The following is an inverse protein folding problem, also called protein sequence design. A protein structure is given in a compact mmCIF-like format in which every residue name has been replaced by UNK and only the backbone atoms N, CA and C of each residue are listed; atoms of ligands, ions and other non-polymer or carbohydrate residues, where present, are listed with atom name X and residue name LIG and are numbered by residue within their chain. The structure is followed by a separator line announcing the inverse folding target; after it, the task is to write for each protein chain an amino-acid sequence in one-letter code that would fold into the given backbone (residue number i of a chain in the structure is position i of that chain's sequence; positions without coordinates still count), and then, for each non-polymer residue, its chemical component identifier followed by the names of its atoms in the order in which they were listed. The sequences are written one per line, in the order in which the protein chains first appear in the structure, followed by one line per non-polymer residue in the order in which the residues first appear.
data_IF_980519985300
#
_entry.id   IF_980519985300
#
_cell.length_a   1.000
_cell.length_b   1.000
_cell.length_c   1.000
_cell.angle_alpha   90.00
_cell.angle_beta   90.00
_cell.angle_gamma   90.00
#
_symmetry.space_group_name_H-M   'P 1'
#
loop_
_entity.id
_entity.type
_entity.pdbx_description
1 polymer ?
#
# COMPACT_ATOMS: atom_id res chain seq x y z
N UNK A 1 2.75 1.28 -9.32
CA UNK A 1 2.22 0.27 -9.09
C UNK A 1 0.72 -0.10 -8.80
N UNK A 2 0.08 0.61 -8.45
CA UNK A 2 -1.19 0.47 -8.23
C UNK A 2 -2.31 0.30 -9.20
N UNK A 3 -1.93 0.76 -10.07
CA UNK A 3 -2.16 1.39 -11.76
C UNK A 3 -1.97 -0.55 -12.45
N UNK A 4 -0.71 -0.84 -11.74
CA UNK A 4 -0.38 -2.29 -12.38
C UNK A 4 -1.48 -3.26 -12.08
N UNK A 5 -1.54 -3.34 -11.02
CA UNK A 5 -2.55 -4.11 -9.95
C UNK A 5 -3.82 -3.98 -10.82
N UNK A 6 -4.24 -2.88 -10.89
CA UNK A 6 -5.82 -2.49 -11.18
C UNK A 6 -6.04 -3.01 -12.85
N UNK A 7 -4.64 -2.74 -13.82
CA UNK A 7 -4.28 -3.12 -15.39
C UNK A 7 -4.50 -5.06 -15.22
N UNK A 8 -4.41 -5.29 -13.95
CA UNK A 8 -3.68 -6.97 -13.73
C UNK A 8 -5.28 -7.59 -13.31
N UNK A 9 -6.26 -6.83 -12.47
CA UNK A 9 -7.35 -7.14 -12.51
C UNK A 9 -8.70 -7.16 -13.59
N UNK A 10 -8.04 -6.35 -14.55
CA UNK A 10 -8.97 -6.17 -16.19
C UNK A 10 -8.50 -7.47 -16.71
N UNK A 11 -7.38 -7.96 -16.91
CA UNK A 11 -6.84 -8.85 -17.16
C UNK A 11 -7.08 -9.96 -16.81
N UNK A 12 -7.44 -10.01 -15.34
CA UNK A 12 -8.27 -11.51 -14.76
C UNK A 12 -9.72 -11.82 -14.94
N UNK A 13 -10.38 -10.23 -15.09
CA UNK A 13 -11.99 -10.69 -15.27
C UNK A 13 -12.72 -10.99 -16.80
N UNK A 14 -11.48 -9.75 -18.21
CA UNK A 14 -11.73 -10.23 -19.13
C UNK A 14 -11.37 -11.84 -19.61
N UNK A 15 -10.83 -12.86 -18.86
CA UNK A 15 -10.10 -14.48 -19.03
C UNK A 15 -11.65 -15.11 -18.42
N UNK A 16 -12.26 -14.62 -17.95
CA UNK A 16 -13.78 -15.63 -17.64
C UNK A 16 -14.75 -15.26 -18.79
N UNK A 17 -14.71 -13.91 -19.38
CA UNK A 17 -15.95 -13.62 -20.78
C UNK A 17 -14.77 -13.33 -22.17
N UNK A 18 -14.73 -15.04 -22.91
CA UNK A 18 -14.82 -14.90 -24.51
C UNK A 18 -13.82 -14.12 -24.99
N UNK A 19 -12.50 -14.76 -25.60
CA UNK A 19 -11.72 -15.18 -26.42
C UNK A 19 -11.75 -13.34 -27.07
N UNK A 20 -11.52 -12.42 -27.21
CA UNK A 20 -11.22 -11.63 -28.46
C UNK A 20 -9.86 -10.94 -27.98
N UNK A 21 -8.60 -11.50 -28.12
CA UNK A 21 -7.10 -10.78 -28.61
C UNK A 21 -7.15 -9.73 -29.48
N UNK A 22 -7.28 -8.16 -28.85
CA UNK A 22 -6.58 -7.73 -29.75
C UNK A 22 -5.53 -7.55 -29.99
N UNK A 23 -4.82 -8.00 -31.11
CA UNK A 23 -3.30 -8.32 -31.46
C UNK A 23 -2.80 -6.35 -31.12
N UNK A 24 -2.11 -6.26 -29.95
CA UNK A 24 -1.24 -5.48 -29.76
C UNK A 24 0.31 -5.76 -30.54
N UNK A 25 0.14 -5.03 -31.87
CA UNK A 25 1.05 -5.53 -32.71
C UNK A 25 2.76 -5.42 -31.56
N UNK A 26 3.57 -6.41 -32.10
CA UNK A 26 4.98 -5.84 -31.32
C UNK A 26 5.96 -5.44 -32.33
N UNK A 27 6.38 -3.79 -32.24
CA UNK A 27 7.19 -3.54 -32.37
C UNK A 27 8.99 -4.20 -32.15
N UNK A 28 8.90 -4.76 -33.48
CA UNK A 28 10.45 -4.99 -33.15
C UNK A 28 11.24 -4.31 -31.98
N UNK A 29 12.38 -5.07 -31.40
CA UNK A 29 13.40 -4.11 -30.77
C UNK A 29 14.73 -4.09 -31.52
N UNK A 30 14.74 -2.63 -32.03
CA UNK A 30 15.58 -2.40 -32.36
C UNK A 30 16.69 -1.56 -31.45
N UNK A 31 18.18 -1.81 -31.27
CA UNK A 31 18.83 -1.20 -29.85
C UNK A 31 19.47 0.18 -29.93
N UNK A 32 18.49 0.93 -29.95
CA UNK A 32 19.69 2.50 -29.69
C UNK A 32 18.48 3.21 -28.61
N UNK A 33 19.07 3.79 -27.38
CA UNK A 33 19.20 4.45 -26.08
C UNK A 33 19.03 5.90 -26.89
N UNK A 34 17.13 6.28 -27.54
CA UNK A 34 17.16 7.77 -27.19
C UNK A 34 16.54 7.94 -25.98
N UNK A 35 16.29 9.38 -25.22
CA UNK A 35 15.45 9.07 -24.23
C UNK A 35 14.97 9.79 -25.13
N UNK A 36 13.79 9.92 -25.23
CA UNK A 36 12.31 10.27 -25.72
C UNK A 36 11.60 10.51 -24.73
N UNK A 37 11.34 12.14 -24.69
CA UNK A 37 10.27 12.74 -23.71
C UNK A 37 9.02 11.72 -23.23
N UNK A 38 8.49 11.45 -21.95
CA UNK A 38 7.46 11.16 -21.87
C UNK A 38 6.43 11.48 -22.47
N UNK A 39 5.26 10.38 -22.22
CA UNK A 39 4.32 10.61 -23.46
C UNK A 39 3.12 11.95 -23.08
N UNK A 40 3.18 12.15 -23.94
CA UNK A 40 2.38 13.83 -24.03
C UNK A 40 0.99 12.84 -23.54
N UNK A 41 0.12 13.55 -21.91
CA UNK A 41 -0.99 12.49 -21.71
C UNK A 41 -1.68 13.08 -22.09
N UNK A 42 -2.88 12.23 -23.36
CA UNK A 42 -3.59 12.70 -24.07
C UNK A 42 -4.82 12.63 -23.17
N UNK A 43 -5.65 13.51 -22.41
CA UNK A 43 -6.94 13.34 -22.21
C UNK A 43 -8.43 12.77 -22.55
N UNK A 44 -8.31 12.76 -23.58
CA UNK A 44 -9.24 11.92 -24.61
C UNK A 44 -9.24 10.58 -24.74
N UNK A 45 -8.33 9.76 -23.90
CA UNK A 45 -8.06 8.22 -23.96
C UNK A 45 -8.54 7.87 -22.48
N UNK A 46 -9.85 7.40 -22.10
CA UNK A 46 -10.18 6.40 -21.40
C UNK A 46 -9.80 5.39 -21.36
N UNK A 47 -8.20 4.90 -20.67
CA UNK A 47 -7.84 3.61 -20.87
C UNK A 47 -8.83 3.13 -19.82
N UNK A 48 -9.25 1.72 -20.04
CA UNK A 48 -10.00 1.02 -19.18
C UNK A 48 -9.08 0.70 -18.34
N UNK A 49 -9.76 1.14 -16.95
CA UNK A 49 -8.84 0.75 -15.49
C UNK A 49 -9.39 -0.11 -14.88
N UNK A 50 -9.03 -1.54 -14.62
CA UNK A 50 -9.58 -2.25 -13.55
C UNK A 50 -9.78 -1.87 -12.48
N UNK A 51 -10.72 -2.36 -11.35
CA UNK A 51 -10.29 -2.15 -10.19
C UNK A 51 -9.38 -3.00 -8.94
N UNK A 52 -8.93 -2.17 -8.20
CA UNK A 52 -8.07 -3.23 -7.41
C UNK A 52 -8.14 -4.56 -7.00
N UNK A 53 -7.08 -5.26 -7.67
CA UNK A 53 -7.57 -6.80 -6.91
C UNK A 53 -8.17 -7.12 -5.90
N UNK A 54 -9.30 -8.31 -5.64
CA UNK A 54 -9.75 -8.76 -4.42
C UNK A 54 -8.58 -9.80 -3.82
N UNK A 55 -8.81 -9.81 -2.20
CA UNK A 55 -7.78 -10.64 -1.89
C UNK A 55 -8.09 -12.44 -2.35
N UNK A 56 -9.01 -12.59 -2.56
CA UNK A 56 -9.53 -13.75 -3.72
C UNK A 56 -8.67 -14.03 -5.12
N UNK A 57 -8.97 -13.24 -5.73
CA UNK A 57 -7.79 -12.95 -7.19
C UNK A 57 -6.12 -12.94 -6.82
N UNK A 58 -5.80 -12.53 -5.62
CA UNK A 58 -4.53 -11.99 -5.36
C UNK A 58 -3.84 -13.50 -5.22
N UNK A 59 -4.89 -14.79 -3.89
CA UNK A 59 -4.61 -15.67 -3.55
C UNK A 59 -4.27 -16.86 -4.40
N UNK A 60 -5.33 -16.80 -5.56
CA UNK A 60 -5.55 -17.54 -6.76
C UNK A 60 -3.88 -17.54 -7.77
N UNK A 61 -2.84 -16.19 -7.68
CA UNK A 61 -1.74 -16.18 -8.45
C UNK A 61 -0.66 -16.73 -7.83
N UNK A 62 0.54 -16.65 -8.93
CA UNK A 62 1.58 -17.00 -8.40
C UNK A 62 2.57 -15.57 -8.07
N UNK A 63 3.49 -15.99 -7.17
CA UNK A 63 4.25 -14.90 -6.76
C UNK A 63 5.17 -14.30 -7.91
N UNK A 64 5.92 -15.13 -8.95
CA UNK A 64 6.70 -14.83 -9.72
C UNK A 64 5.52 -14.02 -10.59
N UNK A 65 4.84 -14.47 -11.10
CA UNK A 65 3.79 -13.88 -11.85
C UNK A 65 3.09 -12.28 -11.14
N UNK A 66 3.34 -12.42 -9.85
CA UNK A 66 2.72 -11.14 -9.43
C UNK A 66 3.79 -9.80 -9.43
N UNK A 67 4.59 -10.47 -9.14
CA UNK A 67 5.62 -9.53 -9.08
C UNK A 67 6.41 -8.71 -10.57
N UNK A 68 6.43 -10.30 -11.40
CA UNK A 68 6.76 -9.51 -12.99
C UNK A 68 5.82 -8.17 -13.88
N UNK A 69 4.37 -8.89 -13.68
CA UNK A 69 3.34 -7.64 -13.78
C UNK A 69 3.13 -6.81 -13.09
N UNK A 70 3.20 -7.02 -11.78
CA UNK A 70 3.17 -5.29 -10.61
C UNK A 70 4.81 -4.93 -10.59
N UNK A 71 5.73 -5.28 -10.62
CA UNK A 71 6.66 -4.70 -10.27
C UNK A 71 7.11 -4.42 -8.91
N UNK A 72 6.43 -5.45 -8.11
CA UNK A 72 6.64 -5.31 -6.98
C UNK A 72 7.91 -5.66 -5.67
N UNK A 73 8.68 -6.32 -6.23
CA UNK A 73 9.86 -7.06 -5.64
C UNK A 73 9.53 -7.96 -4.66
N UNK A 74 10.30 -7.62 -3.68
CA UNK A 74 10.17 -8.66 -2.59
C UNK A 74 9.13 -8.70 -2.01
N UNK A 75 8.41 -7.76 -2.08
CA UNK A 75 6.90 -7.05 -1.30
C UNK A 75 5.72 -8.29 -1.97
N UNK A 76 5.96 -8.39 -3.00
CA UNK A 76 5.25 -9.90 -3.71
C UNK A 76 4.78 -10.86 -2.88
N UNK A 77 5.69 -11.82 -2.16
CA UNK A 77 5.99 -12.80 -1.81
C UNK A 77 4.96 -12.21 0.13
N UNK A 78 4.68 -11.38 0.12
CA UNK A 78 4.35 -10.73 1.60
C UNK A 78 2.68 -10.02 1.11
N UNK A 79 2.55 -9.70 -0.11
CA UNK A 79 1.06 -9.51 -0.74
C UNK A 79 0.61 -10.86 -0.74
N UNK A 80 1.26 -12.02 -1.56
CA UNK A 80 0.42 -12.96 -1.58
C UNK A 80 -0.16 -13.80 -0.96
N UNK A 81 0.68 -13.72 0.32
CA UNK A 81 0.71 -14.55 1.70
C UNK A 81 -0.36 -13.90 2.34
N UNK A 82 -0.35 -12.30 2.70
CA UNK A 82 -1.52 -11.86 3.04
C UNK A 82 -2.55 -11.67 2.36
N UNK A 83 -2.89 -12.05 1.05
CA UNK A 83 -4.05 -12.27 0.20
C UNK A 83 -5.06 -13.69 0.74
N UNK A 84 -3.74 -14.84 0.45
CA UNK A 84 -4.12 -16.43 1.02
C UNK A 84 -4.65 -16.52 2.09
N UNK A 85 -3.69 -15.34 3.66
CA UNK A 85 -4.34 -15.69 4.88
C UNK A 85 -5.50 -15.17 5.41
N UNK A 86 -6.21 -13.96 4.33
CA UNK A 86 -7.56 -13.43 4.23
C UNK A 86 -8.32 -14.24 3.73
N UNK A 87 -8.49 -14.98 2.41
CA UNK A 87 -9.16 -16.04 1.57
C UNK A 87 -9.06 -16.86 2.85
N UNK A 88 -8.55 -17.41 3.59
CA UNK A 88 -8.52 -19.15 4.08
C UNK A 88 -9.20 -18.64 5.59
N UNK A 89 -9.26 -17.31 5.99
CA UNK A 89 -9.69 -17.03 7.11
C UNK A 89 -9.06 -17.02 8.28
N UNK A 90 -7.46 -16.92 8.27
CA UNK A 90 -6.70 -16.85 8.99
C UNK A 90 -7.03 -15.64 9.62
N UNK A 91 -6.84 -14.66 8.88
CA UNK A 91 -7.17 -13.18 9.46
C UNK A 91 -8.44 -13.16 8.59
N UNK A 92 -9.04 -12.41 10.00
CA UNK A 92 -10.29 -11.49 9.46
C UNK A 92 -10.17 -10.34 9.50
N UNK A 93 -10.71 -9.43 8.28
CA UNK A 93 -10.54 -8.35 8.15
C UNK A 93 -11.71 -7.14 9.08
N UNK A 94 -12.97 -7.59 9.10
CA UNK A 94 -13.92 -7.47 9.80
C UNK A 94 -12.82 -7.24 11.39
N UNK A 95 -13.16 -8.41 12.14
CA UNK A 95 -12.48 -8.07 12.92
C UNK A 95 -11.00 -7.05 13.80
N UNK A 96 -10.71 -6.49 12.61
CA UNK A 96 -9.80 -5.22 13.16
C UNK A 96 -10.72 -3.80 13.09
N UNK A 97 -11.92 -4.20 12.47
CA UNK A 97 -13.00 -2.73 12.20
C UNK A 97 -13.98 -2.87 13.55
N UNK A 98 -14.18 -4.29 13.49
CA UNK A 98 -14.86 -4.69 14.94
C UNK A 98 -14.05 -4.02 16.30
N UNK A 99 -14.32 -2.61 16.98
CA UNK A 99 -13.76 -2.13 18.23
C UNK A 99 -12.70 -0.94 18.75
N UNK A 100 -13.79 -0.37 18.67
CA UNK A 100 -13.85 1.47 18.64
C UNK A 100 -13.64 1.50 20.31
N UNK A 101 -13.15 1.02 20.79
CA UNK A 101 -12.39 1.79 22.55
C UNK A 101 -11.06 1.61 22.11
N UNK A 102 -10.29 2.64 23.22
CA UNK A 102 -8.86 3.18 23.11
C UNK A 102 -8.28 2.34 23.78
N UNK A 103 -8.30 0.78 24.67
CA UNK A 103 -7.77 -0.14 25.30
C UNK A 103 -8.05 -1.19 24.04
N UNK A 104 -8.75 -1.21 23.03
CA UNK A 104 -8.66 -1.97 22.05
C UNK A 104 -7.94 -1.49 20.75
N UNK A 105 -7.42 -0.14 20.57
CA UNK A 105 -6.27 0.20 19.95
C UNK A 105 -4.91 -0.15 20.28
N UNK A 106 -4.31 -0.66 21.20
CA UNK A 106 -2.88 -0.96 21.07
C UNK A 106 -2.75 -2.41 21.16
N UNK A 107 -4.26 -2.97 21.23
CA UNK A 107 -4.01 -4.55 20.83
C UNK A 107 -4.45 -4.85 19.59
N UNK A 108 -5.19 -3.96 19.04
CA UNK A 108 -4.99 -3.97 17.47
C UNK A 108 -3.68 -3.89 17.02
N UNK A 109 -3.18 -2.50 17.68
CA UNK A 109 -1.46 -2.37 16.74
C UNK A 109 -0.86 -3.45 16.66
N UNK A 110 -0.70 -4.35 18.39
CA UNK A 110 0.23 -5.51 18.30
C UNK A 110 -0.09 -6.78 17.63
N UNK A 111 -1.42 -6.59 17.25
CA UNK A 111 -2.17 -8.12 16.17
C UNK A 111 -1.92 -7.21 14.65
N UNK A 112 -1.85 -5.87 14.13
CA UNK A 112 -0.84 -5.82 13.00
C UNK A 112 0.59 -5.80 13.08
N UNK A 113 1.26 -5.33 13.70
CA UNK A 113 3.00 -5.70 13.76
C UNK A 113 3.00 -7.54 13.75
N UNK A 114 1.94 -8.26 14.02
CA UNK A 114 2.67 -9.62 13.96
C UNK A 114 2.07 -10.16 12.30
N UNK A 115 1.56 -9.07 11.60
CA UNK A 115 1.64 -9.43 10.46
C UNK A 115 2.59 -9.29 9.34
N UNK A 116 3.47 -10.38 9.22
CA UNK A 116 4.53 -10.25 8.32
C UNK A 116 4.51 -8.83 7.02
N UNK A 117 5.64 -8.22 7.13
CA UNK A 117 5.99 -7.31 6.17
C UNK A 117 5.22 -5.85 6.70
N UNK A 118 4.83 -6.08 8.30
CA UNK A 118 4.00 -4.78 8.91
C UNK A 118 4.84 -3.99 9.65
N UNK A 119 5.37 -3.32 9.45
CA UNK A 119 6.65 -2.55 10.34
C UNK A 119 5.65 -1.38 11.05
N UNK A 120 6.21 -0.74 12.29
CA UNK A 120 5.75 0.37 13.02
C UNK A 120 5.10 1.30 11.84
N UNK A 121 5.51 1.62 10.78
CA UNK A 121 5.06 2.63 9.62
C UNK A 121 3.43 2.08 8.85
N UNK A 122 3.75 1.06 8.62
CA UNK A 122 2.57 0.17 7.75
C UNK A 122 1.84 0.35 8.77
N UNK A 123 2.12 -0.13 10.19
CA UNK A 123 0.74 -0.55 10.98
C UNK A 123 0.21 0.81 11.54
N UNK A 124 1.09 2.15 11.66
CA UNK A 124 0.51 3.37 12.04
C UNK A 124 -0.41 3.63 10.53
N UNK A 125 0.16 4.06 9.56
CA UNK A 125 -0.93 4.03 8.24
C UNK A 125 -2.34 3.47 8.19
N UNK A 126 -1.86 2.05 8.25
CA UNK A 126 -3.37 1.29 8.51
C UNK A 126 -4.28 1.68 9.74
N UNK A 127 -3.75 1.69 11.08
CA UNK A 127 -4.40 2.50 11.89
C UNK A 127 -5.34 3.90 11.82
N UNK A 128 -4.78 4.54 10.83
CA UNK A 128 -5.42 5.93 10.76
C UNK A 128 -6.38 5.39 9.59
N UNK A 129 -6.33 4.23 8.63
CA UNK A 129 -7.37 3.93 7.32
C UNK A 129 -8.46 3.45 8.39
N UNK A 130 -8.28 2.74 9.71
CA UNK A 130 -9.32 2.47 10.48
C UNK A 130 -10.27 4.00 11.21
N UNK A 131 -9.33 4.46 11.72
CA UNK A 131 -9.58 5.93 12.21
C UNK A 131 -9.26 6.41 13.24
N UNK A 132 -8.52 5.66 13.80
CA UNK A 132 -7.13 5.78 14.63
C UNK A 132 -6.33 6.35 14.16
N UNK A 133 -6.14 7.90 15.31
CA UNK A 133 -5.29 8.52 14.63
C UNK A 133 -4.23 9.21 16.03
N UNK A 134 -3.68 8.58 17.04
CA UNK A 134 -3.25 8.54 17.76
C UNK A 134 -1.22 8.12 18.13
N UNK A 135 -1.06 7.02 16.47
CA UNK A 135 -0.23 6.86 16.43
C UNK A 135 0.60 7.61 15.18
N UNK A 136 1.42 8.53 14.99
CA UNK A 136 1.88 9.00 13.70
C UNK A 136 3.00 8.04 13.00
N UNK A 137 2.60 7.75 11.35
CA UNK A 137 3.76 7.32 10.67
C UNK A 137 4.62 8.05 10.46
N UNK A 138 5.68 7.35 10.97
CA UNK A 138 7.11 7.92 11.03
C UNK A 138 7.92 7.55 9.89
N UNK A 139 8.09 8.25 8.89
CA UNK A 139 8.83 7.90 7.81
C UNK A 139 10.37 8.94 7.84
N UNK A 140 11.13 8.68 6.85
CA UNK A 140 12.36 9.91 6.46
C UNK A 140 11.89 11.62 6.52
N UNK A 141 10.59 11.84 5.62
CA UNK A 141 10.12 12.79 5.31
C UNK A 141 9.51 13.74 6.38
N UNK A 142 9.09 12.94 7.56
CA UNK A 142 8.28 12.97 8.76
C UNK A 142 9.70 13.29 9.77
N UNK A 143 10.59 12.68 9.86
CA UNK A 143 11.95 13.19 10.21
C UNK A 143 12.55 14.38 10.32
N UNK A 144 12.69 14.64 8.53
CA UNK A 144 13.19 15.98 8.05
C UNK A 144 12.44 17.05 8.16
N UNK A 145 10.50 16.90 8.45
CA UNK A 145 10.09 18.09 9.19
C UNK A 145 10.06 18.26 10.35
N UNK A 146 10.68 17.27 11.44
CA UNK A 146 10.81 17.47 12.76
C UNK A 146 11.83 18.23 12.96
N UNK A 147 12.66 18.15 12.28
CA UNK A 147 13.86 18.85 12.52
C UNK A 147 14.06 20.39 11.98
N UNK A 148 13.65 20.76 10.54
CA UNK A 148 13.31 21.51 9.96
C UNK A 148 12.32 22.82 10.46
N UNK A 149 11.11 21.91 11.22
CA UNK A 149 10.45 23.21 11.58
C UNK A 149 10.26 22.76 13.25
N UNK A 150 10.52 21.75 13.17
CA UNK A 150 10.51 21.82 15.06
C UNK A 150 12.16 22.21 15.94
N UNK A 151 13.18 22.13 14.70
CA UNK A 151 14.38 21.98 15.50
C UNK A 151 15.04 21.27 15.82
N UNK A 152 14.09 19.87 16.26
CA UNK A 152 14.71 18.14 16.59
C UNK A 152 15.65 17.91 16.66
N UNK A 153 16.87 17.79 17.52
CA UNK A 153 17.09 16.75 17.23
C UNK A 153 17.44 15.24 17.09
N UNK A 154 16.49 14.66 16.36
CA UNK A 154 16.54 12.86 16.47
C UNK A 154 17.56 12.47 16.74
N UNK A 155 17.47 11.75 17.72
CA UNK A 155 18.61 10.78 18.38
C UNK A 155 18.41 9.34 17.55
N UNK A 156 17.84 8.91 17.71
CA UNK A 156 17.21 7.87 17.01
C UNK A 156 15.73 7.98 16.16
N UNK A 157 15.35 6.94 14.51
CA UNK A 157 14.48 6.78 14.39
C UNK A 157 13.33 6.39 15.10
N UNK A 158 13.12 5.72 16.00
CA UNK A 158 12.44 4.81 16.84
C UNK A 158 12.15 5.89 18.14
N UNK A 159 13.08 6.64 18.24
CA UNK A 159 12.21 7.66 19.17
C UNK A 159 12.30 9.36 18.74
N UNK A 160 11.69 8.82 17.31
CA UNK A 160 10.68 10.36 17.59
C UNK A 160 9.71 10.86 18.23
N UNK A 161 10.07 12.00 19.26
CA UNK A 161 9.46 12.29 20.40
C UNK A 161 8.59 13.08 19.65
N UNK A 162 7.32 12.00 19.41
CA UNK A 162 5.65 12.34 19.19
C UNK A 162 5.38 13.31 20.29
N UNK A 163 5.98 13.55 21.36
CA UNK A 163 5.82 14.87 22.67
C UNK A 163 5.01 15.76 22.21
N UNK A 164 5.11 16.69 20.81
CA UNK A 164 4.75 17.86 20.39
C UNK A 164 3.80 17.45 19.84
N UNK A 165 2.82 16.41 19.37
CA UNK A 165 1.80 16.43 18.90
C UNK A 165 0.64 15.76 19.66
N UNK A 166 1.52 15.29 20.99
CA UNK A 166 1.10 14.64 22.14
C UNK A 166 -0.48 15.76 22.95
N UNK A 167 -0.30 16.60 22.56
CA UNK A 167 -0.95 17.83 23.06
C UNK A 167 -2.88 17.78 22.12
N UNK A 168 -2.61 17.25 20.73
CA UNK A 168 -3.51 17.09 20.00
C UNK A 168 -4.11 16.03 19.89
N UNK A 169 -4.07 14.87 21.18
CA UNK A 169 -4.48 13.55 21.12
C UNK A 169 -6.14 13.69 21.08
N UNK A 170 -6.76 12.95 20.33
CA UNK A 170 -6.27 11.74 19.91
C UNK A 170 -6.63 11.58 18.43
N UNK A 171 -5.84 13.00 17.84
CA UNK A 171 -5.77 13.31 16.80
C UNK A 171 -4.17 13.65 16.48
N UNK A 172 -3.16 12.88 17.03
CA UNK A 172 -1.86 13.20 16.70
C UNK A 172 -1.46 13.14 15.21
N UNK A 173 -1.35 12.41 14.99
CA UNK A 173 -1.13 11.92 13.01
C UNK A 173 -2.23 12.68 12.27
N UNK A 174 -3.24 13.27 12.62
CA UNK A 174 -3.71 14.45 11.51
C UNK A 174 -3.17 15.76 11.44
N UNK A 175 -2.41 16.32 12.62
CA UNK A 175 -1.88 17.10 13.01
C UNK A 175 -0.87 17.29 12.04
N UNK A 176 0.04 16.11 12.08
CA UNK A 176 1.33 15.79 11.73
C UNK A 176 1.20 16.07 10.04
N UNK A 177 0.08 15.56 9.27
CA UNK A 177 -0.04 15.73 7.60
C UNK A 177 -0.35 17.23 7.49
N UNK A 178 0.15 18.15 8.58
CA UNK A 178 -0.46 19.84 7.97
C UNK A 178 0.60 20.60 8.56
#
# INVERSE_FOLDING_TARGET
MAQALCDLQLKLSTKGSVRKELKRKRASFDGKKHCSNPPVFDRNTQIPSGNFPSPKELASMNEKTLNQRCNLGYRASHILRLAQKIESGQIKLRAFEEGYDLLSTDKLYRKLLKIKGFGPFACANIMMCIGFYQKIPVDTETIIHLKEVHGMKLLNKRDTNVQIYEKYEPFQCLTCWY
#
